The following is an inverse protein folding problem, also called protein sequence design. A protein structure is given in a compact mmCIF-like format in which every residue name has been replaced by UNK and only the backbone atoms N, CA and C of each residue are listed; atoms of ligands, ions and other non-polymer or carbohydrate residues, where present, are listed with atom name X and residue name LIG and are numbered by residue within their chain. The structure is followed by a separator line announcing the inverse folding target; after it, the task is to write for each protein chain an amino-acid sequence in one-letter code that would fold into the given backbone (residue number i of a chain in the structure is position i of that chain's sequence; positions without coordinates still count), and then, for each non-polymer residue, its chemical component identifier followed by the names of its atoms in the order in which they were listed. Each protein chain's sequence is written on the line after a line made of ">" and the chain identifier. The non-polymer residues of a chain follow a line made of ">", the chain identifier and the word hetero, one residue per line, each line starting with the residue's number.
data_IF_352280304746
#
_entry.id   IF_352280304746
#
_cell.length_a   1.000
_cell.length_b   1.000
_cell.length_c   1.000
_cell.angle_alpha   90.00
_cell.angle_beta   90.00
_cell.angle_gamma   90.00
#
_symmetry.space_group_name_H-M   'P 1'
#
loop_
_entity.id
_entity.type
_entity.pdbx_description
1 polymer ?
#
# COMPACT_ATOMS: atom_id res chain seq x y z
N UNK A 1 8.73 -35.44 -56.52
CA UNK A 1 9.74 -35.12 -55.25
C UNK A 1 9.07 -34.57 -54.59
N UNK A 2 8.82 -35.03 -53.23
CA UNK A 2 7.84 -34.22 -51.76
C UNK A 2 9.11 -33.79 -50.97
N UNK A 3 8.48 -32.25 -51.56
CA UNK A 3 9.36 -31.57 -49.82
C UNK A 3 8.95 -31.54 -48.92
N UNK A 4 10.47 -32.31 -48.18
CA UNK A 4 9.82 -32.22 -46.60
C UNK A 4 10.37 -31.03 -45.86
N UNK A 5 9.00 -30.87 -45.27
CA UNK A 5 9.47 -29.33 -44.60
C UNK A 5 9.85 -29.25 -43.84
N UNK A 6 11.34 -29.63 -43.49
CA UNK A 6 11.71 -29.56 -41.76
C UNK A 6 11.76 -28.18 -41.01
N UNK A 7 11.42 -28.21 -39.72
CA UNK A 7 11.38 -26.78 -39.17
C UNK A 7 12.78 -26.25 -39.12
N UNK A 8 13.06 -24.84 -39.39
CA UNK A 8 13.74 -24.25 -39.48
C UNK A 8 13.79 -23.44 -38.00
N UNK A 9 13.57 -23.95 -36.66
CA UNK A 9 13.24 -23.37 -35.18
C UNK A 9 13.39 -24.79 -34.58
N UNK A 10 14.18 -25.14 -33.53
CA UNK A 10 14.03 -25.88 -32.47
C UNK A 10 12.74 -25.90 -32.03
N UNK A 11 12.46 -26.87 -31.44
CA UNK A 11 10.86 -27.25 -30.54
C UNK A 11 10.87 -25.96 -29.53
N UNK A 12 12.50 -26.05 -28.29
CA UNK A 12 12.34 -25.49 -27.36
C UNK A 12 12.15 -24.28 -27.61
N UNK A 13 12.36 -23.46 -29.13
CA UNK A 13 12.29 -21.98 -29.29
C UNK A 13 10.79 -21.96 -30.23
N UNK A 14 9.88 -22.74 -28.98
CA UNK A 14 8.70 -22.68 -29.29
C UNK A 14 7.81 -21.26 -28.42
N UNK A 15 7.25 -20.60 -29.25
CA UNK A 15 6.82 -19.13 -28.63
C UNK A 15 6.45 -19.09 -26.98
N UNK A 16 7.44 -18.62 -26.20
CA UNK A 16 6.88 -18.45 -24.71
C UNK A 16 5.71 -17.99 -24.98
N UNK A 17 4.58 -18.94 -24.41
CA UNK A 17 3.17 -18.86 -23.59
C UNK A 17 3.37 -17.74 -22.84
N UNK A 18 2.31 -16.46 -22.83
CA UNK A 18 2.78 -15.12 -21.54
C UNK A 18 2.37 -15.49 -20.70
N UNK A 19 3.22 -15.22 -19.24
CA UNK A 19 2.96 -16.25 -18.03
C UNK A 19 1.42 -15.19 -17.56
N UNK A 20 0.93 -16.14 -16.38
CA UNK A 20 -0.01 -15.34 -15.17
C UNK A 20 0.51 -14.48 -14.41
N UNK A 21 0.01 -13.77 -14.01
CA UNK A 21 -0.04 -13.14 -12.37
C UNK A 21 -1.17 -12.56 -12.11
N UNK A 22 -1.61 -13.20 -11.12
CA UNK A 22 -2.32 -13.01 -10.38
C UNK A 22 -2.01 -12.03 -8.78
N UNK A 23 -2.23 -10.48 -8.99
CA UNK A 23 -1.93 -9.75 -7.83
C UNK A 23 -3.07 -9.29 -7.31
N UNK A 24 -2.92 -9.64 -5.50
CA UNK A 24 -3.77 -9.66 -4.60
C UNK A 24 -2.97 -8.53 -3.74
N UNK A 25 -3.74 -7.54 -3.60
CA UNK A 25 -3.54 -6.58 -2.34
C UNK A 25 -3.97 -7.13 -0.78
N UNK A 26 -3.14 -6.77 0.18
CA UNK A 26 -3.38 -6.44 1.13
C UNK A 26 -4.67 -5.55 1.44
N UNK A 27 -6.35 -5.41 1.59
CA UNK A 27 -6.83 -4.66 2.14
C UNK A 27 -7.50 -4.80 3.56
N UNK A 28 -6.83 -5.27 4.46
CA UNK A 28 -6.87 -5.28 5.72
C UNK A 28 -7.31 -3.63 6.63
N UNK A 29 -7.20 -3.32 7.60
CA UNK A 29 -7.73 -2.30 8.15
C UNK A 29 -6.16 -1.92 8.65
N UNK A 30 -5.35 -2.71 8.59
CA UNK A 30 -4.37 -2.53 9.30
C UNK A 30 -2.93 -1.72 8.16
N UNK A 31 -3.38 -1.64 7.05
CA UNK A 31 -3.31 -0.98 5.92
C UNK A 31 -3.62 0.92 6.11
N UNK A 32 -4.32 1.07 6.83
CA UNK A 32 -4.67 2.79 7.23
C UNK A 32 -3.93 3.30 8.12
N UNK A 33 -2.54 2.71 8.84
CA UNK A 33 -1.99 2.63 9.45
C UNK A 33 -1.13 3.81 9.02
N UNK A 34 -0.49 4.81 9.92
CA UNK A 34 0.25 5.68 9.63
C UNK A 34 1.66 5.71 10.33
N UNK A 35 1.68 4.88 11.02
CA UNK A 35 2.66 4.09 11.90
C UNK A 35 3.36 2.93 12.02
N UNK A 36 4.49 2.63 11.84
CA UNK A 36 5.32 1.40 12.04
C UNK A 36 6.10 1.31 13.00
N UNK A 37 6.91 0.33 13.66
CA UNK A 37 6.31 -0.68 13.89
C UNK A 37 5.05 -1.25 14.62
N UNK A 38 5.13 -2.02 14.07
CA UNK A 38 3.38 -2.11 15.56
C UNK A 38 3.56 -2.35 17.40
N UNK A 39 4.84 -2.80 17.18
CA UNK A 39 4.89 -1.89 18.88
C UNK A 39 4.95 -0.49 18.88
N UNK A 40 5.03 -0.20 17.91
CA UNK A 40 5.43 1.47 17.89
C UNK A 40 3.69 1.94 18.11
N UNK A 41 2.68 1.22 17.20
CA UNK A 41 1.81 1.35 16.69
C UNK A 41 0.46 1.20 17.67
N UNK A 42 0.86 0.11 18.51
CA UNK A 42 0.15 -0.72 19.81
C UNK A 42 0.35 0.06 21.13
N UNK A 43 1.20 1.40 21.24
CA UNK A 43 2.17 2.07 22.02
C UNK A 43 0.69 1.83 23.04
N UNK A 44 0.82 1.90 24.44
CA UNK A 44 -0.68 2.70 24.79
C UNK A 44 -2.07 1.57 24.82
N UNK A 45 -2.10 0.50 23.68
CA UNK A 45 -2.95 -0.45 23.45
C UNK A 45 -3.39 -1.11 24.97
N UNK A 46 -4.37 -1.22 25.04
CA UNK A 46 -5.02 -1.36 26.40
C UNK A 46 -6.14 -2.56 26.06
N UNK A 47 -6.21 -3.20 24.93
CA UNK A 47 -7.29 -4.38 24.31
C UNK A 47 -8.61 -3.77 23.84
N UNK A 48 -8.81 -2.26 24.21
CA UNK A 48 -9.79 -1.97 23.83
C UNK A 48 -9.65 -1.22 22.08
N UNK A 49 -10.06 -1.69 20.84
CA UNK A 49 -10.11 -1.37 19.64
C UNK A 49 -10.37 -0.06 19.21
N UNK A 50 -10.76 0.64 20.23
CA UNK A 50 -10.56 2.73 20.13
C UNK A 50 -9.71 3.28 20.83
N UNK A 51 -8.52 2.24 20.84
CA UNK A 51 -7.05 2.78 21.04
C UNK A 51 -5.93 1.66 19.94
N UNK A 52 -7.08 1.28 19.05
CA UNK A 52 -6.12 0.62 17.39
C UNK A 52 -5.97 2.25 16.67
N UNK A 53 -4.63 2.58 15.91
CA UNK A 53 -4.38 3.38 14.81
C UNK A 53 -3.95 4.80 15.92
N UNK A 54 -2.74 5.31 15.65
CA UNK A 54 -2.24 6.06 16.10
C UNK A 54 -1.74 7.00 14.63
N UNK A 55 -2.88 8.21 14.71
CA UNK A 55 -2.79 9.40 13.69
C UNK A 55 -1.73 9.99 13.57
N UNK A 56 -0.43 10.44 12.50
CA UNK A 56 0.00 11.60 12.87
C UNK A 56 -0.36 12.91 12.26
N UNK A 57 -1.37 13.13 12.04
CA UNK A 57 -2.30 14.22 11.39
C UNK A 57 -3.79 13.96 12.02
N UNK A 58 -4.34 15.12 12.23
CA UNK A 58 -6.03 15.14 12.35
C UNK A 58 -6.67 14.03 11.29
N UNK A 59 -7.54 13.21 11.74
CA UNK A 59 -8.33 12.51 11.21
C UNK A 59 -9.21 13.20 9.94
N UNK A 60 -9.00 12.48 8.90
CA UNK A 60 -10.03 12.84 7.72
C UNK A 60 -10.95 11.34 8.12
N UNK A 61 -12.72 11.60 7.64
CA UNK A 61 -13.34 10.50 7.99
C UNK A 61 -13.62 9.68 7.28
N UNK A 62 -13.32 8.51 7.18
CA UNK A 62 -13.64 7.26 6.19
C UNK A 62 -12.97 7.60 4.89
N UNK A 63 -11.83 8.10 5.36
CA UNK A 63 -10.25 8.15 4.34
C UNK A 63 -10.40 7.20 3.17
N UNK A 64 -10.45 6.37 3.58
CA UNK A 64 -10.00 5.07 2.52
C UNK A 64 -11.57 4.23 2.44
N UNK A 65 -12.55 5.01 2.25
CA UNK A 65 -13.88 4.52 1.60
C UNK A 65 -14.48 3.56 2.80
N UNK A 66 -13.89 2.69 3.66
CA UNK A 66 -14.73 1.06 3.96
C UNK A 66 -14.95 1.38 5.14
N UNK A 67 -15.07 2.61 6.15
CA UNK A 67 -15.22 2.73 7.81
C UNK A 67 -13.80 3.22 7.73
N UNK A 68 -13.58 3.00 9.28
CA UNK A 68 -12.55 3.46 9.82
C UNK A 68 -12.80 2.70 11.61
N UNK A 69 -11.93 2.10 11.75
CA UNK A 69 -11.49 1.51 13.24
C UNK A 69 -12.66 2.98 14.44
N UNK A 70 -13.33 3.26 14.43
CA UNK A 70 -14.18 4.27 14.97
C UNK A 70 -14.79 3.87 16.81
N UNK A 71 -14.18 5.34 17.33
CA UNK A 71 -15.26 5.92 18.63
C UNK A 71 -14.38 6.95 18.80
N UNK A 72 -12.92 7.09 18.71
CA UNK A 72 -11.93 7.96 19.15
C UNK A 72 -10.84 8.71 18.72
N UNK A 73 -11.01 9.40 17.58
CA UNK A 73 -9.77 9.65 16.53
C UNK A 73 -8.76 10.37 17.41
N UNK A 74 -7.69 9.65 18.24
CA UNK A 74 -6.42 10.37 18.90
C UNK A 74 -5.64 10.52 18.31
N UNK A 75 -5.06 11.84 17.70
CA UNK A 75 -3.85 12.62 16.95
C UNK A 75 -3.08 12.37 18.35
N UNK A 76 -1.55 11.88 17.37
CA UNK A 76 -0.04 12.18 18.67
C UNK A 76 0.42 13.80 18.24
N UNK A 77 0.14 14.08 19.48
CA UNK A 77 0.72 15.60 19.65
C UNK A 77 1.70 15.94 18.47
N UNK A 78 1.77 17.26 18.94
CA UNK A 78 3.26 17.68 17.48
C UNK A 78 4.23 17.90 18.13
N UNK A 79 4.19 18.44 19.29
CA UNK A 79 5.33 18.38 20.58
C UNK A 79 5.64 17.16 21.59
N UNK A 80 6.52 17.29 22.35
CA UNK A 80 6.60 15.97 23.30
C UNK A 80 7.29 14.48 22.93
N UNK A 81 7.36 13.71 24.28
CA UNK A 81 8.29 12.51 23.54
C UNK A 81 7.75 11.66 22.68
N UNK A 82 6.41 11.70 22.68
CA UNK A 82 5.57 10.87 21.59
C UNK A 82 5.43 11.13 19.98
N UNK A 83 5.32 12.58 20.09
CA UNK A 83 5.52 13.52 18.81
C UNK A 83 6.97 13.19 18.14
N UNK A 84 7.97 13.32 18.87
CA UNK A 84 9.09 13.20 18.24
C UNK A 84 9.55 11.65 17.62
N UNK A 85 8.75 10.52 18.38
CA UNK A 85 8.90 9.32 17.87
C UNK A 85 8.10 8.77 16.91
N UNK A 86 7.16 9.90 16.55
CA UNK A 86 5.56 9.34 15.61
C UNK A 86 6.30 10.28 14.42
N UNK A 87 6.85 11.44 14.77
CA UNK A 87 7.43 12.41 13.42
C UNK A 87 9.44 11.80 13.01
N UNK A 88 9.54 11.06 13.53
CA UNK A 88 11.35 10.57 13.49
C UNK A 88 11.08 9.36 12.10
N UNK A 89 11.29 9.69 10.83
CA UNK A 89 11.39 7.94 10.24
C UNK A 89 12.36 7.13 10.71
N UNK A 90 13.39 7.16 11.71
CA UNK A 90 13.93 6.23 12.21
C UNK A 90 13.37 5.39 13.50
N UNK A 91 11.97 5.83 14.23
CA UNK A 91 11.54 5.21 15.22
C UNK A 91 10.29 4.88 14.46
N UNK A 92 9.31 5.58 13.52
CA UNK A 92 8.67 5.67 12.41
C UNK A 92 8.77 5.14 11.31
N UNK A 93 9.20 4.54 10.35
CA UNK A 93 9.69 4.32 8.70
C UNK A 93 8.58 4.44 7.98
N UNK A 94 7.06 4.81 8.39
CA UNK A 94 6.29 5.51 7.73
C UNK A 94 6.42 6.74 7.33
N UNK A 95 6.87 7.71 8.65
CA UNK A 95 6.83 9.12 8.26
C UNK A 95 7.72 9.67 7.62
N UNK A 96 8.06 10.96 7.08
CA UNK A 96 9.00 11.55 6.21
C UNK A 96 10.41 11.27 6.36
N UNK A 97 10.95 10.46 5.61
CA UNK A 97 12.51 10.93 5.12
C UNK A 97 13.44 11.91 4.42
N UNK A 98 13.74 12.31 5.26
CA UNK A 98 14.65 13.92 4.48
C UNK A 98 15.46 12.96 3.18
N UNK A 99 16.18 11.87 3.55
CA UNK A 99 16.80 10.68 2.60
C UNK A 99 16.81 10.35 1.26
N UNK A 100 15.13 10.59 1.48
CA UNK A 100 14.30 9.93 -0.06
C UNK A 100 13.55 10.87 -0.43
N UNK A 101 13.70 10.96 -2.11
CA UNK A 101 12.84 12.07 -3.02
C UNK A 101 11.33 11.07 -3.20
N UNK A 102 10.53 11.92 -2.59
CA UNK A 102 9.30 11.11 -2.67
C UNK A 102 8.83 11.53 -4.32
N UNK A 103 7.70 10.60 -5.00
CA UNK A 103 7.49 11.00 -6.26
C UNK A 103 6.03 11.18 -6.24
N UNK A 104 5.68 11.59 -6.79
CA UNK A 104 3.84 11.10 -7.18
C UNK A 104 3.51 9.81 -7.17
N UNK A 105 2.11 8.66 -7.35
CA UNK A 105 2.07 7.52 -7.95
C UNK A 105 1.51 7.78 -9.55
N UNK A 106 2.02 6.86 -10.47
CA UNK A 106 2.00 6.65 -11.95
C UNK A 106 0.81 6.67 -12.56
N UNK A 107 0.46 6.63 -13.19
CA UNK A 107 -0.97 6.64 -14.24
C UNK A 107 -0.30 4.77 -14.80
N UNK A 108 -1.31 3.93 -15.97
CA UNK A 108 -1.12 3.25 -16.57
C UNK A 108 -0.07 3.13 -17.49
N UNK A 109 0.22 4.52 -18.06
CA UNK A 109 1.30 4.89 -19.00
C UNK A 109 2.16 5.37 -19.05
N UNK A 110 2.67 4.97 -17.48
CA UNK A 110 3.51 5.21 -16.53
C UNK A 110 4.15 6.91 -16.84
N UNK A 111 3.36 7.71 -16.87
CA UNK A 111 3.13 9.00 -16.52
C UNK A 111 2.97 9.49 -15.07
N UNK A 112 3.97 10.56 -14.37
CA UNK A 112 3.46 10.70 -13.01
C UNK A 112 2.09 11.51 -13.12
N UNK A 113 1.52 10.79 -11.67
CA UNK A 113 0.44 11.74 -11.70
C UNK A 113 0.69 13.69 -11.02
N UNK A 114 -0.02 14.81 -11.06
CA UNK A 114 0.48 15.65 -10.30
C UNK A 114 1.50 16.01 -9.33
N UNK A 115 2.54 16.54 -9.12
CA UNK A 115 3.27 17.08 -7.71
C UNK A 115 1.86 17.62 -6.76
N UNK A 116 1.98 17.09 -5.64
CA UNK A 116 1.46 17.62 -4.46
C UNK A 116 1.35 19.17 -4.12
N UNK A 117 -0.05 20.30 -4.55
CA UNK A 117 0.25 21.52 -4.05
C UNK A 117 0.60 21.41 -2.66
N UNK A 118 2.02 21.84 -2.62
CA UNK A 118 2.48 22.33 -1.15
C UNK A 118 0.90 23.05 0.24
N UNK A 119 0.54 24.25 -0.61
CA UNK A 119 -0.77 25.28 0.13
C UNK A 119 -1.96 24.14 0.08
N UNK A 120 -1.82 23.09 -0.60
CA UNK A 120 -3.54 22.53 -0.88
C UNK A 120 -3.32 21.04 -0.93
N UNK A 121 -2.20 20.58 -0.02
CA UNK A 121 -1.80 18.54 -0.84
C UNK A 121 -3.04 18.16 -0.15
N UNK A 122 -3.56 17.08 -1.19
CA UNK A 122 -4.46 16.28 -1.27
C UNK A 122 -4.24 15.02 0.22
N UNK A 123 -5.57 15.18 0.63
CA UNK A 123 -5.91 13.81 1.85
C UNK A 123 -5.79 13.15 1.02
N UNK A 124 -6.59 12.42 0.15
CA UNK A 124 -6.76 11.61 -0.62
C UNK A 124 -6.16 12.08 -2.32
N UNK A 125 -5.28 11.54 -3.08
CA UNK A 125 -5.30 11.45 -4.69
C UNK A 125 -6.64 11.35 -5.27
N UNK A 126 -6.74 11.51 -5.95
CA UNK A 126 -7.96 10.98 -6.56
C UNK A 126 -9.43 10.99 -5.95
N UNK A 127 -9.64 11.59 -4.90
CA UNK A 127 -10.60 11.95 -4.56
C UNK A 127 -10.37 13.31 -4.08
N UNK A 128 -11.36 14.38 -4.65
CA UNK A 128 -11.26 15.54 -3.94
C UNK A 128 -12.75 15.59 -2.76
N UNK A 129 -13.23 14.71 -2.36
CA UNK A 129 -14.15 14.52 -1.58
C UNK A 129 -13.73 14.57 -0.14
N UNK A 130 -12.40 14.21 -0.31
CA UNK A 130 -11.44 14.12 1.28
C UNK A 130 -11.10 15.40 1.38
N UNK A 131 -11.29 16.31 0.64
CA UNK A 131 -10.26 18.06 0.93
C UNK A 131 -8.17 18.22 0.43
N UNK A 132 -8.34 18.88 1.42
CA UNK A 132 -6.58 19.29 0.70
C UNK A 132 -6.83 19.71 2.36
N UNK A 133 -4.82 19.95 2.79
CA UNK A 133 -4.59 20.34 3.94
C UNK A 133 -3.23 21.25 3.27
N UNK A 134 -3.27 22.64 4.02
CA UNK A 134 -2.17 23.64 3.32
C UNK A 134 -1.09 23.39 4.54
N UNK A 135 0.00 22.70 3.68
CA UNK A 135 1.19 22.39 4.49
C UNK A 135 2.10 23.44 4.65
N UNK A 136 1.71 24.68 4.59
CA UNK A 136 3.05 25.75 4.25
C UNK A 136 2.46 26.61 5.50
N UNK A 137 1.41 26.55 6.44
CA UNK A 137 1.35 27.49 7.60
C UNK A 137 0.73 26.42 8.80
N UNK A 138 0.51 27.57 9.80
CA UNK A 138 0.20 26.93 10.95
C UNK A 138 -1.20 26.36 10.91
N UNK A 139 -1.93 25.11 11.46
CA UNK A 139 -2.82 24.55 11.05
C UNK A 139 -3.59 24.53 12.69
N UNK A 140 -4.95 24.97 12.73
CA UNK A 140 -5.62 24.59 14.58
C UNK A 140 -6.74 23.67 13.74
N UNK A 141 -6.52 22.70 15.18
CA UNK A 141 -7.40 21.60 15.09
C UNK A 141 -7.81 21.46 16.54
N UNK A 142 -9.38 21.11 16.49
CA UNK A 142 -9.88 20.97 18.34
C UNK A 142 -10.04 19.28 17.80
N UNK A 143 -9.95 18.51 18.25
CA UNK A 143 -9.57 16.99 18.82
C UNK A 143 -9.34 17.13 19.73
N UNK A 144 -9.00 15.13 19.56
CA UNK A 144 -8.45 14.58 20.67
C UNK A 144 -7.37 13.96 20.41
N UNK A 145 -5.85 14.27 21.56
CA UNK A 145 -4.36 14.21 21.51
C UNK A 145 -3.95 13.15 22.23
N UNK A 146 -3.24 12.16 22.04
CA UNK A 146 -2.78 11.25 22.97
C UNK A 146 -1.06 12.45 23.30
N UNK A 147 -1.40 11.99 24.59
CA UNK A 147 -0.22 13.26 25.25
C UNK A 147 0.82 11.74 25.42
N UNK A 148 2.12 12.39 26.23
CA UNK A 148 3.38 11.49 26.71
C UNK A 148 3.33 10.26 27.07
N UNK A 149 2.35 10.18 28.22
CA UNK A 149 2.18 9.24 29.10
C UNK A 149 0.49 8.66 28.72
N UNK A 150 0.03 8.84 27.20
CA UNK A 150 -0.98 7.48 27.44
C UNK A 150 -2.49 8.32 27.30
N UNK A 151 -2.53 9.69 28.09
CA UNK A 151 -3.40 10.30 28.33
C UNK A 151 -3.78 11.01 27.07
N UNK A 152 -5.37 11.26 27.13
CA UNK A 152 -5.59 11.97 25.63
C UNK A 152 -6.71 12.91 26.42
N UNK A 153 -6.16 14.13 26.00
CA UNK A 153 -6.42 15.49 25.72
C UNK A 153 -7.98 16.32 24.88
N UNK A 154 -8.65 16.57 25.10
CA UNK A 154 -9.43 17.08 23.95
C UNK A 154 -9.32 18.96 24.03
N UNK A 155 -8.62 19.19 23.10
CA UNK A 155 -8.59 20.35 22.94
C UNK A 155 -8.25 21.26 22.08
N UNK A 156 -8.26 21.98 21.09
CA UNK A 156 -7.34 22.96 20.15
C UNK A 156 -5.80 23.25 20.09
N UNK A 157 -5.74 22.73 19.40
CA UNK A 157 -3.89 22.41 18.83
C UNK A 157 -3.54 23.15 17.77
N UNK A 158 -2.87 23.82 17.80
CA UNK A 158 -2.08 24.77 17.23
C UNK A 158 -0.67 24.36 16.50
N UNK A 159 -0.57 23.65 15.09
CA UNK A 159 0.75 22.86 14.81
C UNK A 159 1.00 23.28 13.11
N UNK A 160 2.43 23.64 12.93
CA UNK A 160 3.07 23.51 11.95
C UNK A 160 3.09 21.98 11.13
N UNK A 161 2.18 21.89 10.41
CA UNK A 161 2.14 20.19 9.45
C UNK A 161 3.65 19.60 8.95
N UNK A 162 4.03 20.64 8.46
CA UNK A 162 4.91 19.93 7.81
C UNK A 162 6.59 19.94 9.16
N UNK A 163 6.41 19.66 10.04
CA UNK A 163 7.51 18.91 10.99
C UNK A 163 7.90 17.78 11.37
N UNK A 164 8.98 17.64 10.86
CA UNK A 164 9.76 15.95 11.39
C UNK A 164 10.93 16.32 12.68
N UNK A 165 11.45 14.82 12.97
CA UNK A 165 12.41 15.03 13.94
C UNK A 165 12.90 13.96 13.51
N UNK A 166 14.51 14.13 13.64
CA UNK A 166 15.69 13.22 13.39
C UNK A 166 16.34 12.89 14.55
N UNK A 167 16.50 11.71 14.80
CA UNK A 167 17.07 10.63 15.96
C UNK A 167 18.07 11.33 16.11
N UNK A 168 19.66 12.55 16.83
CA UNK A 168 20.84 12.51 17.01
C UNK A 168 21.54 11.70 17.83
N UNK A 169 20.92 11.61 19.13
CA UNK A 169 21.24 10.38 19.94
C UNK A 169 20.43 9.60 20.30
N UNK A 170 20.98 7.73 20.19
CA UNK A 170 20.38 6.30 20.21
C UNK A 170 20.27 6.19 21.78
N UNK A 171 20.83 7.11 22.54
CA UNK A 171 21.08 6.43 23.92
C UNK A 171 19.28 6.37 25.00
N UNK A 172 18.89 7.53 24.53
CA UNK A 172 17.13 7.18 24.94
C UNK A 172 16.29 7.67 24.10
N UNK A 173 16.16 6.56 23.08
CA UNK A 173 15.09 7.33 21.93
C UNK A 173 13.28 7.82 22.25
N UNK A 174 13.11 6.98 23.24
CA UNK A 174 12.24 7.59 24.16
C UNK A 174 11.51 9.07 24.65
N UNK A 175 12.70 9.96 24.62
CA UNK A 175 13.01 11.12 24.77
C UNK A 175 13.00 12.22 24.02
N UNK A 176 12.16 13.33 23.47
CA UNK A 176 12.41 14.55 22.33
C UNK A 176 13.77 15.17 22.63
N UNK A 177 14.50 15.12 23.68
CA UNK A 177 15.52 15.53 23.75
C UNK A 177 16.78 14.81 22.98
N UNK A 178 16.90 13.86 22.58
CA UNK A 178 17.67 12.80 21.75
C UNK A 178 17.32 13.42 20.02
N UNK A 179 16.46 14.54 19.58
CA UNK A 179 15.83 14.19 18.38
C UNK A 179 16.22 15.76 18.03
N UNK A 180 16.71 16.11 16.82
CA UNK A 180 16.58 17.47 16.19
C UNK A 180 15.60 17.63 15.26
N UNK A 181 14.20 19.17 15.91
CA UNK A 181 12.93 18.58 15.89
C UNK A 181 13.56 20.10 14.15
N UNK A 182 13.12 19.43 12.97
CA UNK A 182 13.20 20.12 12.14
C UNK A 182 11.33 21.07 11.42
N UNK A 183 11.10 22.32 11.48
CA UNK A 183 10.02 22.67 10.68
C UNK A 183 10.66 23.12 9.42
N UNK A 184 9.44 22.84 8.09
CA UNK A 184 10.05 23.04 6.54
C UNK A 184 9.47 24.39 6.44
N UNK A 185 10.15 25.48 6.71
CA UNK A 185 10.15 26.97 6.95
C UNK A 185 10.96 27.44 5.66
N UNK A 186 10.19 28.65 5.09
CA UNK A 186 11.43 29.70 4.37
C UNK A 186 12.89 29.70 5.37
N UNK A 187 12.51 30.25 6.63
CA UNK A 187 13.74 30.81 6.98
C UNK A 187 14.92 29.89 8.00
N UNK A 188 14.02 28.36 7.57
CA UNK A 188 14.92 26.97 8.30
C UNK A 188 15.93 26.84 6.62
N UNK A 189 15.65 27.23 5.46
CA UNK A 189 16.73 26.50 4.52
C UNK A 189 17.74 27.31 4.93
N UNK A 190 18.99 26.81 4.23
CA UNK A 190 18.56 25.53 3.54
C UNK A 190 18.97 24.50 4.11
N UNK A 191 17.90 23.38 3.67
CA UNK A 191 18.36 21.99 4.54
C UNK A 191 19.09 21.42 3.76
N UNK A 192 19.99 20.43 4.90
CA UNK A 192 21.31 20.26 4.95
C UNK A 192 21.44 19.06 6.01
N UNK A 193 22.38 17.64 5.58
CA UNK A 193 22.45 16.49 6.13
C UNK A 193 21.19 15.68 6.09
N UNK A 194 21.58 14.60 6.85
CA UNK A 194 20.09 13.55 7.11
C UNK A 194 19.67 12.90 6.25
N UNK A 195 20.61 12.72 5.53
CA UNK A 195 20.70 11.95 4.03
C UNK A 195 20.23 12.40 2.63
N UNK A 196 20.04 14.17 2.52
CA UNK A 196 19.92 14.28 1.77
C UNK A 196 21.18 14.62 0.23
N UNK A 197 22.30 14.01 0.72
CA UNK A 197 23.47 13.58 -0.34
C UNK A 197 22.57 12.64 -1.60
N UNK A 198 21.46 11.71 -1.21
CA UNK A 198 20.89 10.39 -1.58
C UNK A 198 19.68 11.23 -2.93
N UNK A 199 19.42 12.65 -2.40
CA UNK A 199 18.47 13.42 -2.98
C UNK A 199 18.61 13.58 -4.36
N UNK A 200 18.39 13.22 -5.98
CA UNK A 200 18.51 13.80 -7.19
C UNK A 200 18.02 15.23 -7.13
N UNK A 201 17.06 15.37 -6.47
CA UNK A 201 16.16 16.97 -6.44
C UNK A 201 17.15 18.02 -5.69
N UNK A 202 17.91 17.90 -5.13
CA UNK A 202 18.74 18.57 -4.15
C UNK A 202 20.19 18.94 -4.96
N UNK A 203 20.65 20.04 -4.47
CA UNK A 203 22.31 20.48 -5.02
C UNK A 203 23.30 20.04 -3.88
N UNK A 204 23.65 19.31 -4.39
CA UNK A 204 24.93 19.00 -3.47
C UNK A 204 24.54 18.65 -1.82
N UNK A 205 23.22 17.26 -1.87
CA UNK A 205 22.90 17.70 -0.71
C UNK A 205 22.68 18.63 0.47
N UNK A 206 22.28 19.97 -0.21
CA UNK A 206 21.43 20.69 0.37
C UNK A 206 20.08 20.80 -0.57
N UNK A 207 18.87 21.26 0.12
CA UNK A 207 17.83 21.16 -0.65
C UNK A 207 17.49 22.85 -0.11
N UNK A 208 16.66 23.55 -1.15
CA UNK A 208 15.76 24.59 -1.09
C UNK A 208 14.35 24.66 -0.04
N UNK A 209 13.72 25.52 0.48
CA UNK A 209 12.51 25.43 1.10
C UNK A 209 11.71 24.98 -0.10
N UNK A 210 11.68 25.67 -1.50
CA UNK A 210 11.00 24.97 -2.47
C UNK A 210 11.08 23.18 -2.80
N UNK A 211 12.38 22.87 -2.81
CA UNK A 211 12.69 21.28 -2.57
C UNK A 211 12.00 20.65 -1.02
N UNK A 212 12.25 21.09 -0.57
CA UNK A 212 11.84 20.49 0.68
C UNK A 212 10.19 20.52 1.14
N UNK A 213 9.90 21.68 0.95
CA UNK A 213 8.62 21.45 1.12
C UNK A 213 7.46 20.35 0.01
N UNK A 214 7.84 20.48 -1.30
CA UNK A 214 6.99 20.14 -2.11
C UNK A 214 7.38 18.32 -2.12
N UNK A 215 8.82 18.06 -1.54
CA UNK A 215 9.03 16.47 -1.41
C UNK A 215 8.04 16.07 -0.64
N UNK A 216 8.28 16.87 0.78
CA UNK A 216 7.09 16.92 2.09
C UNK A 216 5.63 16.75 1.31
N UNK A 217 5.25 17.40 0.62
CA UNK A 217 3.79 17.36 0.19
C UNK A 217 3.36 16.34 -0.60
N UNK A 218 4.58 15.57 -1.09
CA UNK A 218 4.33 14.62 -2.08
C UNK A 218 4.35 13.20 -1.42
N UNK A 219 5.28 12.92 -0.30
CA UNK A 219 5.12 12.03 1.09
C UNK A 219 3.59 12.10 1.65
N UNK A 220 3.10 13.35 2.02
CA UNK A 220 1.91 13.83 2.71
C UNK A 220 0.95 12.86 1.61
N UNK A 221 0.48 13.14 0.33
CA UNK A 221 -0.35 13.11 -0.76
C UNK A 221 -0.50 11.63 -0.46
N UNK A 222 1.08 11.08 -1.36
CA UNK A 222 1.07 9.82 -2.24
C UNK A 222 1.77 8.79 -1.33
N UNK A 223 2.42 8.85 0.19
CA UNK A 223 3.23 7.59 1.06
C UNK A 223 2.60 7.71 2.29
N UNK A 224 1.89 8.22 3.01
CA UNK A 224 2.18 8.72 4.36
C UNK A 224 1.24 7.96 5.03
N UNK A 225 0.83 6.58 4.65
CA UNK A 225 0.14 5.41 5.47
C UNK A 225 0.57 4.13 4.44
N UNK A 226 0.15 3.10 4.87
CA UNK A 226 0.77 1.37 4.55
C UNK A 226 0.37 1.39 2.96
N UNK A 227 -0.72 1.45 3.29
CA UNK A 227 -2.29 1.34 1.48
C UNK A 227 -1.22 2.45 0.33
N UNK A 228 -0.92 3.20 1.34
CA UNK A 228 -0.60 4.48 -0.39
C UNK A 228 1.04 4.63 -0.39
N UNK A 229 1.91 4.22 0.47
CA UNK A 229 3.12 3.89 -0.12
C UNK A 229 2.97 2.24 -0.86
N UNK A 230 2.47 1.39 -0.39
CA UNK A 230 2.36 0.31 -1.05
C UNK A 230 1.70 0.73 -2.77
N UNK A 231 0.86 1.46 -2.55
CA UNK A 231 0.22 1.86 -4.00
C UNK A 231 1.39 2.38 -5.13
N UNK A 232 1.80 3.21 -4.23
CA UNK A 232 2.99 4.04 -4.71
C UNK A 232 4.15 2.96 -5.66
N UNK A 233 4.39 2.14 -4.64
CA UNK A 233 5.24 0.96 -5.09
C UNK A 233 5.22 0.29 -6.55
N UNK A 234 3.46 -0.64 -5.49
CA UNK A 234 3.11 -1.59 -6.66
C UNK A 234 2.58 -0.72 -8.49
N UNK A 235 2.34 0.43 -8.22
CA UNK A 235 1.61 0.88 -9.11
C UNK A 235 2.90 1.37 -10.08
N UNK A 236 4.64 1.90 -9.47
CA UNK A 236 5.41 2.31 -10.09
C UNK A 236 5.87 0.79 -10.50
N UNK A 237 5.89 -0.50 -10.18
CA UNK A 237 6.29 -1.43 -10.81
C UNK A 237 5.72 -1.94 -11.85
N UNK A 238 4.29 -1.77 -11.69
CA UNK A 238 3.78 -2.26 -12.71
C UNK A 238 3.52 -1.56 -13.63
N UNK A 239 3.50 -0.31 -13.55
CA UNK A 239 3.97 0.64 -15.14
C UNK A 239 4.75 0.52 -15.71
N UNK A 240 5.67 -0.34 -15.92
CA UNK A 240 7.19 -0.53 -16.56
C UNK A 240 6.60 -1.95 -17.87
N UNK A 241 5.56 -2.41 -17.68
CA UNK A 241 5.56 -3.43 -18.26
C UNK A 241 4.34 -3.05 -19.39
N UNK A 242 4.46 -2.97 -20.59
CA UNK A 242 3.15 -2.75 -21.50
C UNK A 242 3.04 -4.20 -22.78
N UNK A 243 2.86 -5.32 -22.11
CA UNK A 243 2.26 -6.64 -22.59
C UNK A 243 3.70 -7.67 -22.38
N UNK A 244 3.16 -8.72 -23.26
CA UNK A 244 4.11 -10.06 -22.85
C UNK A 244 3.96 -10.91 -21.33
N UNK A 245 2.72 -10.59 -20.87
CA UNK A 245 2.16 -11.18 -19.73
C UNK A 245 0.55 -10.81 -19.64
N UNK A 246 0.36 -11.59 -18.67
CA UNK A 246 -1.39 -11.56 -18.51
C UNK A 246 -1.72 -11.12 -16.85
N UNK A 247 -2.38 -10.11 -16.01
CA UNK A 247 -2.55 -9.75 -15.27
C UNK A 247 -3.99 -9.93 -14.45
N UNK A 248 -4.12 -10.62 -13.60
CA UNK A 248 -5.26 -10.19 -12.64
C UNK A 248 -5.66 -9.54 -11.56
N UNK A 249 -6.17 -9.26 -10.69
CA UNK A 249 -5.98 -8.70 -9.55
C UNK A 249 -7.11 -9.18 -8.51
N UNK A 250 -6.73 -9.11 -7.09
CA UNK A 250 -7.57 -9.57 -5.99
C UNK A 250 -7.24 -8.52 -4.99
N UNK A 251 -7.89 -8.75 -3.77
CA UNK A 251 -7.87 -8.54 -2.71
C UNK A 251 -8.00 -9.74 -1.76
N UNK A 252 -7.53 -9.42 -0.37
CA UNK A 252 -7.09 -10.69 0.92
C UNK A 252 -8.78 -10.75 1.27
N UNK A 253 -9.27 -9.20 1.27
CA UNK A 253 -11.02 -9.50 2.00
C UNK A 253 -11.70 -9.72 0.93
N UNK A 254 -11.57 -9.71 -0.30
CA UNK A 254 -12.75 -10.08 -1.62
C UNK A 254 -13.29 -11.32 -1.24
N UNK A 255 -14.65 -11.56 -0.96
CA UNK A 255 -15.35 -12.56 -0.82
C UNK A 255 -16.30 -13.07 -1.66
N UNK A 256 -16.85 -14.48 -1.85
CA UNK A 256 -17.16 -14.88 -2.71
C UNK A 256 -18.78 -14.66 -2.62
N UNK A 257 -19.18 -14.08 -3.30
CA UNK A 257 -21.17 -13.71 -3.37
C UNK A 257 -21.41 -13.18 -4.47
N UNK A 258 -20.83 -12.81 -5.54
CA UNK A 258 -21.44 -12.75 -6.78
C UNK A 258 -20.80 -13.66 -8.08
N UNK A 259 -21.21 -13.49 -9.19
CA UNK A 259 -20.54 -13.78 -10.56
C UNK A 259 -20.13 -13.26 -11.44
N UNK A 260 -20.73 -12.02 -11.27
CA UNK A 260 -21.05 -10.88 -11.95
C UNK A 260 -19.64 -10.87 -12.37
N UNK A 261 -18.61 -10.97 -11.46
CA UNK A 261 -17.21 -9.87 -11.60
C UNK A 261 -16.03 -10.95 -12.06
N UNK A 262 -16.23 -12.15 -11.96
CA UNK A 262 -15.36 -13.17 -12.48
C UNK A 262 -15.55 -14.54 -13.52
N UNK A 263 -16.18 -13.69 -14.58
CA UNK A 263 -16.65 -14.39 -16.08
C UNK A 263 -17.86 -15.59 -15.67
N UNK A 264 -18.79 -15.24 -15.12
CA UNK A 264 -20.02 -16.11 -15.01
C UNK A 264 -19.79 -17.10 -13.69
N UNK A 265 -18.61 -17.20 -12.96
CA UNK A 265 -18.12 -17.94 -11.89
C UNK A 265 -18.17 -17.41 -10.60
N UNK A 266 -18.18 -18.15 -9.55
CA UNK A 266 -18.06 -17.22 -8.30
C UNK A 266 -16.82 -17.65 -8.12
N UNK A 267 -16.16 -16.58 -7.79
CA UNK A 267 -14.66 -16.54 -7.32
C UNK A 267 -14.61 -16.33 -5.28
N UNK A 268 -13.30 -16.35 -4.95
CA UNK A 268 -12.71 -15.66 -3.75
C UNK A 268 -11.53 -14.83 -4.35
N UNK A 269 -11.08 -13.91 -3.62
CA UNK A 269 -9.77 -13.33 -3.89
C UNK A 269 -9.95 -12.30 -5.17
N UNK A 270 -10.17 -13.40 -5.94
CA UNK A 270 -9.80 -13.29 -7.36
C UNK A 270 -11.44 -11.35 -8.12
N UNK A 271 -10.53 -10.74 -7.84
CA UNK A 271 -11.76 -9.66 -8.31
C UNK A 271 -12.05 -9.57 -9.92
N UNK A 272 -10.63 -9.87 -10.33
CA UNK A 272 -10.43 -9.81 -12.08
C UNK A 272 -9.84 -10.87 -12.20
N UNK A 273 -10.05 -11.56 -13.03
CA UNK A 273 -9.20 -12.84 -14.01
C UNK A 273 -8.14 -12.42 -14.55
N UNK A 274 -7.10 -12.96 -14.86
CA UNK A 274 -5.96 -12.87 -15.74
C UNK A 274 -6.43 -12.24 -17.59
N UNK A 275 -5.94 -11.23 -17.83
CA UNK A 275 -5.85 -10.97 -18.77
C UNK A 275 -4.69 -9.94 -19.49
N UNK A 276 -4.55 -10.11 -20.97
CA UNK A 276 -3.34 -9.16 -21.67
C UNK A 276 -3.20 -7.98 -20.94
N UNK A 277 -2.01 -7.46 -20.38
CA UNK A 277 -1.65 -6.69 -19.71
C UNK A 277 -1.39 -5.36 -20.47
N UNK A 278 -2.09 -5.35 -21.12
CA UNK A 278 -2.33 -3.84 -22.00
C UNK A 278 -3.11 -3.05 -22.27
N UNK A 279 -3.43 -2.09 -22.65
CA UNK A 279 -4.54 -1.27 -23.20
C UNK A 279 -5.91 -1.18 -21.91
N UNK A 280 -6.63 -0.72 -21.99
CA UNK A 280 -7.76 -1.01 -21.15
C UNK A 280 -7.54 -1.72 -19.92
N UNK A 281 -7.05 -3.13 -20.31
CA UNK A 281 -7.06 -3.89 -19.06
C UNK A 281 -5.82 -3.86 -18.16
N UNK A 282 -4.27 -2.92 -19.17
CA UNK A 282 -3.87 -2.50 -17.43
C UNK A 282 -4.42 -1.29 -17.13
N UNK A 283 -5.28 -0.30 -17.39
CA UNK A 283 -6.07 0.67 -16.90
C UNK A 283 -6.97 0.39 -16.00
N UNK A 284 -7.72 -0.97 -15.90
CA UNK A 284 -8.69 -1.62 -15.21
C UNK A 284 -8.02 -1.88 -13.58
N UNK A 285 -6.27 -2.31 -14.11
CA UNK A 285 -5.49 -2.78 -13.17
C UNK A 285 -5.71 -1.94 -11.80
N UNK A 286 -4.86 -0.48 -12.50
CA UNK A 286 -4.21 0.79 -12.06
C UNK A 286 -5.59 1.71 -11.33
N UNK A 287 -6.81 1.27 -12.02
CA UNK A 287 -7.92 2.04 -11.36
C UNK A 287 -8.22 0.69 -10.10
N UNK A 288 -8.21 -0.62 -10.22
CA UNK A 288 -8.50 -1.21 -9.37
C UNK A 288 -7.34 -0.75 -8.10
N UNK A 289 -6.12 -0.79 -8.43
CA UNK A 289 -5.05 -0.67 -7.44
C UNK A 289 -5.98 0.98 -6.44
N UNK A 290 -5.72 2.08 -7.39
CA UNK A 290 -5.73 2.89 -6.47
C UNK A 290 -6.80 3.46 -5.77
N UNK A 291 -7.87 2.70 -6.61
CA UNK A 291 -9.47 3.04 -6.20
C UNK A 291 -10.21 1.96 -5.07
N UNK A 292 -9.63 0.80 -5.16
CA UNK A 292 -9.75 -0.03 -3.84
C UNK A 292 -10.24 0.47 -2.65
N UNK A 293 -11.47 0.51 -2.26
CA UNK A 293 -11.73 0.64 -1.25
C UNK A 293 -10.93 -0.48 0.32
N UNK A 294 -10.78 0.18 1.78
CA UNK A 294 -9.93 -0.31 2.38
C UNK A 294 -10.99 -0.39 3.46
N UNK A 295 -11.77 -1.57 3.98
CA UNK A 295 -12.73 -1.94 4.72
C UNK A 295 -11.79 -2.28 6.42
N UNK A 296 -12.63 -1.93 7.38
CA UNK A 296 -12.21 -2.35 8.89
C UNK A 296 -12.10 -3.86 9.00
N UNK A 297 -11.40 -4.68 7.92
CA UNK A 297 -11.76 -5.99 8.28
C UNK A 297 -10.28 -6.94 8.89
N UNK A 298 -10.08 -8.04 9.08
CA UNK A 298 -9.02 -8.53 9.62
C UNK A 298 -7.60 -8.58 7.67
N UNK A 299 -6.47 -9.38 8.33
CA UNK A 299 -5.75 -10.21 7.14
C UNK A 299 -5.84 -11.80 6.83
N UNK A 300 -6.71 -12.00 6.42
CA UNK A 300 -7.03 -13.47 6.03
C UNK A 300 -6.13 -14.34 4.85
N UNK A 301 -4.85 -14.01 5.05
CA UNK A 301 -3.92 -14.19 3.83
C UNK A 301 -3.99 -15.62 3.26
N UNK A 302 -4.26 -16.80 4.37
CA UNK A 302 -4.26 -18.35 3.93
C UNK A 302 -5.73 -18.69 2.64
N UNK A 303 -6.30 -17.50 3.11
CA UNK A 303 -7.81 -17.99 2.61
C UNK A 303 -7.61 -16.92 1.26
N UNK A 304 -6.99 -15.79 1.51
CA UNK A 304 -6.38 -15.11 0.16
C UNK A 304 -5.74 -16.67 -1.25
N UNK A 305 -4.66 -17.10 -0.20
CA UNK A 305 -3.66 -17.90 -1.37
C UNK A 305 -4.28 -18.74 -1.87
N UNK A 306 -5.35 -19.64 -1.08
CA UNK A 306 -6.46 -20.65 -1.44
C UNK A 306 -7.27 -19.76 -2.80
N UNK A 307 -7.91 -19.20 -2.71
CA UNK A 307 -8.71 -18.45 -3.47
C UNK A 307 -8.05 -18.39 -4.89
N UNK A 308 -6.94 -17.75 -4.82
CA UNK A 308 -5.63 -17.80 -5.68
C UNK A 308 -5.80 -19.06 -6.36
N UNK A 309 -5.82 -20.38 -5.71
CA UNK A 309 -5.28 -21.58 -6.36
C UNK A 309 -6.53 -22.06 -6.74
N UNK A 310 -7.50 -21.54 -6.64
CA UNK A 310 -9.27 -22.13 -6.75
C UNK A 310 -9.37 -21.58 -8.26
N UNK A 311 -8.80 -20.22 -7.92
CA UNK A 311 -9.25 -19.79 -9.88
C UNK A 311 -8.09 -20.38 -10.65
N UNK A 312 -6.78 -20.62 -10.41
CA UNK A 312 -6.04 -21.10 -10.88
C UNK A 312 -6.38 -23.22 -11.50
N UNK A 313 -7.31 -23.46 -10.70
CA UNK A 313 -8.08 -24.68 -11.09
C UNK A 313 -8.86 -25.05 -12.18
N UNK A 314 -9.33 -23.51 -12.30
CA UNK A 314 -10.82 -23.29 -13.36
C UNK A 314 -10.18 -24.10 -14.43
N UNK A 315 -11.08 -25.44 -14.91
CA UNK A 315 -10.66 -25.48 -16.36
C UNK A 315 -11.58 -25.47 -17.51
N UNK A 316 -12.58 -24.23 -16.87
CA UNK A 316 -13.60 -23.81 -17.79
C UNK A 316 -12.66 -22.86 -19.17
N UNK A 317 -13.30 -22.61 -20.25
CA UNK A 317 -12.92 -21.67 -21.58
C UNK A 317 -12.75 -20.87 -21.20
N UNK A 318 -13.00 -20.30 -20.71
CA UNK A 318 -13.03 -18.69 -19.90
C UNK A 318 -11.52 -18.44 -18.61
N UNK A 319 -11.17 -19.75 -18.33
CA UNK A 319 -10.26 -19.58 -16.93
C UNK A 319 -8.84 -19.20 -17.41
N UNK A 320 -8.01 -19.39 -16.70
CA UNK A 320 -6.42 -18.32 -16.45
C UNK A 320 -5.72 -19.36 -17.59
N UNK A 321 -6.06 -20.43 -18.25
CA UNK A 321 -5.08 -21.46 -19.08
C UNK A 321 -5.64 -20.98 -20.43
N UNK A 322 -6.69 -20.68 -21.11
CA UNK A 322 -7.36 -20.55 -22.33
C UNK A 322 -6.47 -19.00 -22.97
N UNK A 323 -6.11 -19.25 -24.41
CA UNK A 323 -5.38 -18.40 -25.05
C UNK A 323 -6.51 -17.28 -25.00
N UNK A 324 -7.74 -17.18 -24.44
CA UNK A 324 -8.21 -15.69 -24.54
C UNK A 324 -8.93 -15.59 -23.01
N UNK A 325 -8.19 -15.76 -22.59
CA UNK A 325 -9.45 -15.56 -21.06
C UNK A 325 -10.14 -14.81 -20.47
N UNK A 326 -11.19 -14.91 -20.33
CA UNK A 326 -12.27 -14.24 -19.82
C UNK A 326 -13.66 -14.03 -21.29
N UNK A 327 -12.80 -14.59 -22.18
CA UNK A 327 -13.78 -14.95 -23.50
C UNK A 327 -14.21 -16.34 -24.32
N UNK A 328 -14.88 -16.29 -24.38
CA UNK A 328 -15.24 -18.09 -25.23
C UNK A 328 -14.43 -17.93 -26.18
N UNK A 329 -14.06 -19.60 -26.61
CA UNK A 329 -13.31 -19.75 -28.31
C UNK A 329 -12.03 -19.80 -28.01
N UNK A 330 -11.80 -19.53 -26.85
CA UNK A 330 -10.35 -20.21 -26.89
C UNK A 330 -9.88 -21.40 -26.60
N UNK A 331 -8.68 -21.51 -26.47
CA UNK A 331 -8.05 -23.21 -26.05
C UNK A 331 -7.27 -23.04 -24.89
N UNK A 332 -7.31 -23.82 -24.04
CA UNK A 332 -6.27 -24.20 -22.87
C UNK A 332 -4.70 -24.51 -23.46
N UNK A 333 -4.00 -23.24 -23.20
CA UNK A 333 -2.45 -23.62 -23.30
C UNK A 333 -1.96 -24.58 -22.18
N UNK A 334 -1.27 -25.46 -22.22
CA UNK A 334 -0.36 -26.50 -21.33
C UNK A 334 1.17 -25.46 -21.68
N UNK A 335 1.71 -25.62 -20.03
CA UNK A 335 3.28 -25.75 -19.96
C UNK A 335 3.36 -23.77 -19.66
N UNK A 336 2.07 -23.14 -19.24
CA UNK A 336 1.74 -21.92 -19.10
C UNK A 336 2.05 -21.62 -17.62
N UNK A 337 2.94 -20.67 -17.31
CA UNK A 337 3.85 -20.45 -15.87
C UNK A 337 2.58 -19.25 -15.39
N UNK A 338 2.19 -19.53 -13.97
CA UNK A 338 1.36 -19.30 -13.45
C UNK A 338 1.84 -18.47 -11.79
N UNK A 339 1.81 -17.34 -11.78
CA UNK A 339 2.75 -16.45 -10.03
C UNK A 339 1.00 -16.04 -9.45
N UNK A 340 1.82 -16.21 -8.31
CA UNK A 340 0.75 -15.27 -7.32
C UNK A 340 1.53 -14.27 -6.40
N UNK A 341 1.28 -12.99 -6.42
CA UNK A 341 1.57 -12.45 -5.83
C UNK A 341 0.97 -11.70 -5.30
N UNK A 342 1.29 -11.25 -3.19
CA UNK A 342 0.44 -11.33 -2.61
C UNK A 342 1.51 -10.35 -1.54
N UNK A 343 0.71 -8.99 -1.66
CA UNK A 343 1.25 -7.66 -0.88
C UNK A 343 0.60 -7.49 0.29
N UNK A 344 1.38 -7.49 1.29
CA UNK A 344 0.72 -7.66 2.31
C UNK A 344 1.68 -6.71 3.57
N UNK A 345 1.41 -5.96 4.81
CA UNK A 345 2.01 -5.68 5.62
C UNK A 345 2.47 -6.22 6.86
N UNK A 346 1.63 -7.75 6.93
CA UNK A 346 2.37 -8.40 8.30
C UNK A 346 1.55 -9.53 8.27
N UNK A 347 1.17 -10.30 9.60
CA UNK A 347 0.47 -10.89 10.34
C UNK A 347 -0.94 -11.68 9.86
N UNK A 348 -0.83 -12.81 9.52
CA UNK A 348 -1.97 -13.19 9.21
C UNK A 348 -3.32 -13.40 10.79
N UNK A 349 -4.25 -12.48 10.32
CA UNK A 349 -5.05 -12.80 11.58
C UNK A 349 -6.18 -14.66 11.35
N UNK A 350 -6.10 -15.00 12.50
CA UNK A 350 -7.16 -16.05 12.83
C UNK A 350 -6.65 -17.18 13.57
N UNK A 351 -7.38 -17.30 14.57
CA UNK A 351 -7.33 -18.89 15.33
C UNK A 351 -7.91 -19.94 14.35
N UNK A 352 -6.98 -20.97 14.57
CA UNK A 352 -6.75 -22.38 13.46
C UNK A 352 -8.18 -23.06 13.29
N UNK A 353 -9.72 -22.76 14.64
CA UNK A 353 -9.95 -23.64 14.85
C UNK A 353 -11.63 -23.37 14.46
N UNK A 354 -12.07 -21.74 13.88
CA UNK A 354 -13.77 -21.64 13.95
C UNK A 354 -13.95 -20.43 13.51
N UNK A 355 -13.36 -19.76 13.07
CA UNK A 355 -13.39 -18.19 12.54
C UNK A 355 -13.74 -18.27 10.39
N UNK A 356 -13.37 -19.26 9.78
CA UNK A 356 -13.84 -18.80 8.42
C UNK A 356 -12.34 -17.92 7.60
N UNK A 357 -11.54 -17.63 8.27
CA UNK A 357 -10.16 -17.08 8.51
C UNK A 357 -8.93 -17.49 7.66
N UNK A 358 -9.01 -19.38 8.07
CA UNK A 358 -7.78 -20.35 7.38
C UNK A 358 -8.43 -20.92 6.46
N UNK A 359 -7.40 -21.18 5.90
CA UNK A 359 -7.88 -22.02 4.38
C UNK A 359 -8.57 -23.28 4.37
N UNK A 360 -9.56 -23.73 3.67
CA UNK A 360 -10.71 -25.07 4.17
C UNK A 360 -9.78 -26.22 4.46
N UNK A 361 -8.65 -26.71 3.91
CA UNK A 361 -8.21 -27.90 4.01
C UNK A 361 -6.75 -27.99 5.15
N UNK A 362 -6.75 -28.64 5.78
CA UNK A 362 -6.10 -28.88 7.04
C UNK A 362 -4.61 -28.89 6.95
N UNK A 363 -4.26 -29.71 5.83
CA UNK A 363 -2.82 -29.84 5.21
C UNK A 363 -1.98 -28.40 4.83
N UNK A 364 -2.84 -27.73 4.28
CA UNK A 364 -2.71 -25.95 3.78
C UNK A 364 -2.75 -25.41 4.89
N UNK A 365 -3.17 -25.87 5.84
CA UNK A 365 -3.15 -24.90 7.74
C UNK A 365 -1.58 -25.36 8.09
N UNK A 366 -1.12 -26.36 7.84
CA UNK A 366 0.04 -26.56 8.22
C UNK A 366 1.65 -26.00 7.79
N UNK A 367 1.10 -25.88 6.39
CA UNK A 367 2.39 -25.46 5.43
C UNK A 367 2.57 -23.63 5.95
N UNK A 368 3.49 -23.84 6.72
CA UNK A 368 4.16 -22.49 7.31
C UNK A 368 5.66 -22.01 6.57
N UNK A 369 6.58 -23.46 6.10
CA UNK A 369 7.66 -23.69 5.81
C UNK A 369 8.05 -23.55 4.13
N UNK A 370 7.23 -23.91 3.50
CA UNK A 370 7.09 -23.91 2.04
C UNK A 370 7.20 -25.44 1.71
N UNK A 371 7.59 -26.20 2.62
CA UNK A 371 7.95 -27.93 2.35
C UNK A 371 6.54 -28.40 1.61
N UNK A 372 6.66 -29.32 0.92
CA UNK A 372 6.08 -30.13 -0.05
C UNK A 372 6.00 -31.55 0.91
N UNK A 373 6.55 -32.18 1.88
CA UNK A 373 6.52 -33.09 2.29
C UNK A 373 5.11 -32.91 3.09
N UNK A 374 3.99 -33.76 2.91
CA UNK A 374 2.67 -33.89 3.50
C UNK A 374 2.77 -34.71 4.87
#
# INVERSE_FOLDING_TARGET
>A
MASVNIANSPLFVTSSVEPNILFIIDDSGSMMWETIPDEFTYKFFNGNINSLMKWVFPRINNLHGGGDYHNTPRTVRFTGNLAAQARSHQINPMYYNPAVTYRPWVNADGTEMPAAPPAAAPNRPLFTTYGTRNLTVNNSWNGRWWNDNGTITSQTVTFFPATYYYLVDDTNPEQESSYQRTEIRPENEPFTGEGREKRSDCTAGSCTYDQEIQNFANWYTYHRNRIFASRAGIGRAFSEFDGGMRVGYGSINHNRTTTANLDGVAGRTVIRGVRNFTGSHKEDFFDQLYRRVIPTEGTPLRRALEGAGEYFSRTDSRGPWSSTPGEQGGVDLACRQSFTILMTDGYTTGNLASSGYGAANAARRANTDGDTSG
#
